data_IF_685666722075
#
_entry.id   IF_685666722075
#
_cell.length_a   1.000
_cell.length_b   1.000
_cell.length_c   1.000
_cell.angle_alpha   90.00
_cell.angle_beta   90.00
_cell.angle_gamma   90.00
#
_symmetry.space_group_name_H-M   'P 1'
#
loop_
_entity.id
_entity.type
_entity.pdbx_description
1 polymer ?
#
# COMPACT_ATOMS: atom_id res chain seq x y z
N UNK A 1 10.22 3.36 -16.72
CA UNK A 1 10.03 3.87 -15.49
C UNK A 1 11.19 4.32 -15.14
N UNK A 2 10.94 5.29 -14.49
CA UNK A 2 12.55 6.36 -14.08
C UNK A 2 13.04 4.98 -12.47
N UNK A 3 13.99 5.20 -12.57
CA UNK A 3 15.41 4.62 -11.26
C UNK A 3 15.53 5.73 -10.68
N UNK A 4 15.88 5.39 -9.12
CA UNK A 4 16.58 5.91 -8.27
C UNK A 4 17.72 4.43 -7.79
N UNK A 5 18.70 5.02 -7.16
CA UNK A 5 19.37 3.92 -5.99
C UNK A 5 18.93 4.68 -4.50
N UNK A 6 18.77 3.57 -3.75
CA UNK A 6 17.86 3.69 -2.31
C UNK A 6 18.98 2.60 -1.79
N UNK A 7 19.75 3.25 -0.89
CA UNK A 7 20.38 2.38 0.25
C UNK A 7 21.27 1.24 -1.13
N UNK A 8 21.80 1.49 -1.87
CA UNK A 8 22.52 0.90 -2.60
C UNK A 8 21.97 -0.56 -3.55
N UNK A 9 20.39 -0.26 -3.63
CA UNK A 9 19.68 -1.02 -4.56
C UNK A 9 18.80 0.32 -5.68
N UNK A 10 18.07 -0.59 -6.83
CA UNK A 10 17.42 0.40 -8.23
C UNK A 10 15.85 0.55 -7.26
N UNK A 11 15.30 1.23 -7.09
CA UNK A 11 14.26 1.68 -6.62
C UNK A 11 13.46 2.44 -7.84
N UNK A 12 12.90 1.63 -8.92
CA UNK A 12 11.62 2.09 -10.04
C UNK A 12 10.22 3.19 -8.85
N UNK A 13 10.03 3.70 -9.95
CA UNK A 13 8.61 4.35 -9.88
C UNK A 13 8.08 5.29 -11.10
N UNK A 14 6.97 5.09 -10.88
CA UNK A 14 6.06 5.90 -12.08
C UNK A 14 6.09 7.50 -11.52
N UNK A 15 6.42 8.13 -12.53
CA UNK A 15 6.12 9.84 -12.55
C UNK A 15 5.85 10.38 -13.49
N UNK A 16 3.99 10.83 -13.30
CA UNK A 16 3.43 11.37 -13.97
C UNK A 16 2.73 12.47 -13.66
N UNK A 17 2.16 13.35 -14.74
CA UNK A 17 1.78 14.24 -14.72
C UNK A 17 2.68 15.59 -14.00
N UNK A 18 2.01 16.86 -13.77
CA UNK A 18 2.51 17.92 -13.31
C UNK A 18 1.72 18.61 -11.96
N UNK A 19 2.40 19.58 -11.08
CA UNK A 19 1.59 20.46 -9.79
C UNK A 19 2.09 19.89 -8.82
N UNK A 20 0.78 19.69 -7.72
CA UNK A 20 1.02 19.38 -6.71
C UNK A 20 1.19 18.19 -6.22
N UNK A 21 2.23 17.17 -5.50
CA UNK A 21 2.71 16.12 -5.45
C UNK A 21 1.27 15.13 -5.16
N UNK A 22 0.93 14.15 -5.62
CA UNK A 22 0.29 12.81 -4.83
C UNK A 22 1.07 11.44 -4.97
N UNK A 23 1.44 10.76 -3.86
CA UNK A 23 2.29 9.82 -3.35
C UNK A 23 1.69 8.62 -3.91
N UNK A 24 1.46 7.30 -4.35
CA UNK A 24 0.12 5.98 -4.16
C UNK A 24 1.13 5.16 -3.74
N UNK A 25 0.98 4.76 -2.37
CA UNK A 25 2.11 3.53 -1.76
C UNK A 25 0.98 2.03 -1.99
N UNK A 26 1.43 1.16 -2.71
CA UNK A 26 0.91 0.05 -2.98
C UNK A 26 0.90 -0.86 -2.23
N UNK A 27 -0.07 -1.79 -2.13
CA UNK A 27 -0.67 -3.16 -1.82
C UNK A 27 1.14 -4.02 -1.64
N UNK A 28 1.39 -4.90 -0.83
CA UNK A 28 1.93 -6.08 -1.17
C UNK A 28 1.50 -6.62 -2.03
N UNK A 29 2.39 -7.61 -2.90
CA UNK A 29 1.97 -8.52 -3.61
C UNK A 29 1.41 -7.55 -5.54
N UNK A 30 1.55 -6.32 -5.30
CA UNK A 30 0.71 -5.77 -5.84
C UNK A 30 2.04 -4.64 -6.47
N UNK A 31 2.18 -4.53 -7.91
CA UNK A 31 2.56 -3.06 -8.23
C UNK A 31 1.97 -2.25 -8.73
N UNK A 32 2.71 -1.30 -9.38
CA UNK A 32 1.80 0.25 -9.74
C UNK A 32 0.57 0.02 -10.48
N UNK A 33 0.51 -1.27 -11.35
CA UNK A 33 -0.76 -0.88 -12.17
C UNK A 33 -1.92 -1.18 -11.15
N UNK A 34 -1.91 -1.44 -9.24
CA UNK A 34 -2.94 -1.19 -9.72
C UNK A 34 -3.94 -0.18 -8.84
N UNK A 35 -2.77 1.23 -9.39
CA UNK A 35 -3.56 2.49 -9.32
C UNK A 35 -3.92 2.82 -11.01
N UNK A 36 -3.56 2.33 -11.62
CA UNK A 36 -3.82 2.44 -13.27
C UNK A 36 -5.22 3.60 -13.28
N UNK A 37 -6.58 3.14 -12.65
CA UNK A 37 -7.03 4.32 -12.83
C UNK A 37 -7.07 5.12 -11.97
N UNK A 38 -6.49 5.26 -10.92
CA UNK A 38 -5.95 6.43 -9.79
C UNK A 38 -5.46 7.34 -10.94
N UNK A 39 -4.14 7.15 -11.36
CA UNK A 39 -3.28 7.41 -12.07
C UNK A 39 -3.51 8.15 -13.27
N UNK A 40 -4.80 7.52 -13.72
CA UNK A 40 -5.38 7.99 -15.16
C UNK A 40 -6.15 9.24 -14.97
N UNK A 41 -6.75 9.59 -13.99
CA UNK A 41 -7.48 10.68 -13.16
C UNK A 41 -7.15 11.48 -12.24
N UNK A 42 -5.79 11.20 -11.70
CA UNK A 42 -5.14 12.23 -10.83
C UNK A 42 -4.05 13.09 -11.42
N UNK A 43 -3.58 12.37 -12.51
CA UNK A 43 -2.86 12.82 -13.54
C UNK A 43 -2.97 13.89 -14.01
N UNK A 44 -4.10 13.91 -14.13
CA UNK A 44 -4.41 15.69 -14.86
C UNK A 44 -4.78 16.66 -14.28
N UNK A 45 -4.56 16.63 -12.73
CA UNK A 45 -4.48 17.74 -12.10
C UNK A 45 -3.05 17.90 -10.74
N UNK A 46 -2.48 16.63 -10.78
CA UNK A 46 -1.45 16.18 -9.73
C UNK A 46 0.00 15.75 -10.77
N UNK A 47 0.91 15.70 -10.05
CA UNK A 47 2.09 14.91 -10.19
C UNK A 47 2.19 14.02 -9.39
N UNK A 48 1.81 12.63 -10.08
CA UNK A 48 1.37 11.35 -9.30
C UNK A 48 2.77 10.63 -9.38
N UNK A 49 3.34 10.19 -7.60
CA UNK A 49 4.04 9.26 -7.70
C UNK A 49 3.86 8.27 -7.19
N UNK A 50 4.31 6.99 -8.11
CA UNK A 50 4.02 6.03 -7.61
C UNK A 50 5.53 4.76 -7.44
N UNK A 51 6.11 4.77 -6.42
CA UNK A 51 7.14 3.87 -5.99
C UNK A 51 7.33 2.25 -5.72
N UNK A 52 7.49 1.67 -6.58
CA UNK A 52 7.40 -0.02 -6.83
C UNK A 52 7.81 -0.38 -4.84
N UNK A 53 7.48 -1.28 -4.55
CA UNK A 53 7.79 -1.94 -3.55
C UNK A 53 9.08 -2.66 -4.12
N UNK A 54 9.71 -2.77 -2.74
CA UNK A 54 11.09 -3.69 -3.03
C UNK A 54 11.04 -5.22 -3.38
N UNK A 55 11.49 -5.72 -4.56
CA UNK A 55 10.97 -6.95 -5.21
C UNK A 55 9.57 -7.17 -6.11
N UNK A 56 8.73 -5.97 -6.14
CA UNK A 56 7.50 -5.84 -6.61
C UNK A 56 8.08 -5.07 -8.24
N UNK A 57 7.48 -5.38 -9.15
CA UNK A 57 7.21 -4.50 -10.21
C UNK A 57 8.68 -4.43 -10.84
N UNK A 58 9.41 -3.53 -11.63
CA UNK A 58 10.94 -3.67 -11.68
C UNK A 58 11.81 -2.55 -10.14
N UNK A 59 11.58 -2.87 -9.45
CA UNK A 59 12.33 -2.37 -8.11
C UNK A 59 13.47 -3.45 -7.57
N UNK A 60 14.59 -3.38 -7.57
CA UNK A 60 15.64 -4.46 -6.95
C UNK A 60 15.21 -5.25 -5.55
N UNK A 61 16.14 -5.64 -5.56
CA UNK A 61 15.85 -6.83 -4.24
C UNK A 61 15.65 -5.61 -3.03
N UNK A 62 15.43 -6.41 -1.89
CA UNK A 62 14.92 -5.72 -0.75
C UNK A 62 16.50 -5.36 -0.07
N UNK A 63 16.73 -3.80 0.60
CA UNK A 63 17.80 -3.42 0.81
C UNK A 63 18.19 -4.62 2.22
N UNK A 64 19.42 -4.95 2.32
CA UNK A 64 19.68 -5.32 3.63
C UNK A 64 19.74 -4.77 4.73
N UNK A 65 20.04 -3.58 5.06
CA UNK A 65 19.55 -2.65 6.15
C UNK A 65 18.14 -2.18 6.26
N UNK A 66 16.98 -3.12 5.91
CA UNK A 66 15.19 -2.59 5.90
C UNK A 66 14.95 -3.91 7.11
N UNK A 67 14.45 -3.32 8.29
CA UNK A 67 14.36 -4.27 9.23
C UNK A 67 12.90 -3.75 9.83
N UNK A 68 12.38 -2.94 9.18
CA UNK A 68 10.90 -2.21 9.35
C UNK A 68 10.10 -1.53 8.92
N UNK A 69 8.65 -1.21 8.89
CA UNK A 69 8.36 -0.40 8.38
C UNK A 69 8.37 1.22 8.26
N UNK A 70 9.24 1.56 9.35
CA UNK A 70 10.17 2.88 9.09
C UNK A 70 10.99 3.09 8.37
N UNK A 71 11.88 2.07 8.20
CA UNK A 71 12.88 1.69 7.20
C UNK A 71 12.30 1.89 5.52
N UNK A 72 11.11 1.91 5.47
CA UNK A 72 10.15 1.43 4.39
C UNK A 72 9.95 2.67 3.88
N UNK A 73 9.34 3.70 5.18
CA UNK A 73 8.59 4.95 4.99
C UNK A 73 10.08 6.11 4.86
N UNK A 74 10.99 5.91 5.25
CA UNK A 74 12.70 6.54 5.15
C UNK A 74 13.11 5.99 3.87
N UNK A 75 12.58 5.34 3.17
CA UNK A 75 13.35 4.66 1.99
C UNK A 75 12.57 5.72 0.66
N UNK A 76 11.18 5.67 0.97
CA UNK A 76 10.16 6.77 0.22
C UNK A 76 10.45 8.15 0.41
N UNK A 77 10.90 8.32 1.85
CA UNK A 77 11.03 9.97 1.62
C UNK A 77 12.44 10.37 0.94
N UNK A 78 13.53 9.34 1.27
CA UNK A 78 14.74 9.18 0.62
C UNK A 78 14.86 9.52 -0.96
N UNK A 79 13.63 8.52 -1.66
CA UNK A 79 13.12 9.24 -3.27
C UNK A 79 12.58 10.23 -3.45
N UNK A 80 11.93 10.84 -2.37
CA UNK A 80 11.17 12.11 -2.68
C UNK A 80 12.34 12.76 -2.69
N UNK A 81 13.23 13.20 -1.51
CA UNK A 81 14.70 13.93 -1.62
C UNK A 81 15.39 14.26 -2.68
N UNK A 82 15.54 12.98 -3.64
CA UNK A 82 16.10 13.07 -4.98
C UNK A 82 15.36 13.76 -6.12
N UNK A 83 13.83 13.84 -5.61
CA UNK A 83 13.27 14.50 -6.69
C UNK A 83 12.92 16.35 -6.56
N UNK A 84 13.75 16.49 -5.49
CA UNK A 84 13.30 17.95 -4.60
C UNK A 84 11.63 17.67 -4.05
N UNK A 85 10.95 17.37 -4.09
CA UNK A 85 9.94 17.17 -3.40
C UNK A 85 9.71 16.88 -2.36
N UNK A 86 9.61 18.38 -1.74
CA UNK A 86 9.56 18.97 -0.11
C UNK A 86 8.05 18.59 0.55
N UNK A 87 7.17 18.60 -0.12
CA UNK A 87 5.36 18.61 0.54
C UNK A 87 5.05 17.64 -0.50
N UNK A 88 3.81 16.92 -0.42
CA UNK A 88 3.19 16.07 -1.16
C UNK A 88 2.17 15.56 -0.45
N UNK A 89 0.87 15.15 -0.69
CA UNK A 89 -0.44 14.42 -0.04
C UNK A 89 0.17 12.56 -0.30
N UNK A 90 0.08 12.15 0.52
CA UNK A 90 0.59 10.78 0.48
C UNK A 90 -1.52 9.73 0.09
N UNK A 91 -1.19 8.65 -0.68
CA UNK A 91 -2.77 7.40 -0.61
C UNK A 91 -1.82 6.41 -0.71
N UNK A 92 -2.01 5.81 0.64
CA UNK A 92 -1.71 4.69 0.66
C UNK A 92 -2.21 3.26 1.20
N UNK A 93 -2.46 2.44 -0.11
CA UNK A 93 -3.29 0.89 0.48
C UNK A 93 -2.31 -0.11 1.01
N UNK A 94 -3.28 -0.78 1.87
CA UNK A 94 -2.27 -1.79 2.70
C UNK A 94 -1.15 -1.57 3.35
N UNK A 95 -0.09 -2.14 2.88
CA UNK A 95 1.54 -1.79 3.26
C UNK A 95 1.72 -0.10 2.92
N UNK A 96 1.13 0.22 1.59
CA UNK A 96 1.44 1.51 1.55
C UNK A 96 0.84 2.83 2.37
N UNK A 97 -0.28 2.11 3.42
CA UNK A 97 -0.99 3.02 4.31
C UNK A 97 -0.23 2.61 5.71
N UNK A 98 0.47 1.37 6.09
CA UNK A 98 1.42 1.44 7.04
C UNK A 98 2.13 1.87 7.02
N UNK A 99 3.14 2.17 6.10
CA UNK A 99 4.28 2.81 6.19
C UNK A 99 4.11 4.22 5.89
N UNK A 100 3.14 4.85 5.35
CA UNK A 100 2.61 5.79 5.28
C UNK A 100 2.19 6.58 6.51
N UNK A 101 1.26 6.02 7.16
CA UNK A 101 1.16 6.66 8.60
C UNK A 101 2.72 7.02 9.42
N UNK A 102 3.67 6.34 9.51
CA UNK A 102 5.01 6.16 10.43
C UNK A 102 5.74 7.32 9.62
N UNK A 103 5.50 7.57 8.02
CA UNK A 103 6.49 8.57 7.60
C UNK A 103 5.39 9.69 7.74
N UNK A 104 4.32 9.81 7.85
CA UNK A 104 3.21 10.99 8.41
C UNK A 104 3.43 11.56 9.75
N UNK A 105 3.70 10.06 10.80
CA UNK A 105 4.57 10.85 12.04
C UNK A 105 5.65 11.48 12.15
N UNK A 106 6.26 10.73 11.52
CA UNK A 106 8.09 11.10 11.76
C UNK A 106 8.32 12.22 11.15
N UNK A 107 7.42 13.16 9.38
CA UNK A 107 7.56 13.94 9.08
C UNK A 107 6.41 14.54 8.77
N UNK A 108 5.86 14.93 9.70
CA UNK A 108 4.47 15.67 9.74
C UNK A 108 4.47 16.95 8.74
N UNK A 109 5.60 17.46 8.59
CA UNK A 109 5.40 18.94 7.67
C UNK A 109 6.02 18.96 6.23
N UNK A 110 6.30 17.45 5.73
CA UNK A 110 6.29 17.35 4.46
C UNK A 110 5.10 16.63 4.34
N UNK A 111 3.72 16.59 4.83
CA UNK A 111 2.89 16.22 4.67
C UNK A 111 1.25 17.24 4.35
N UNK A 112 0.77 17.28 3.21
CA UNK A 112 -0.42 18.08 2.70
C UNK A 112 -2.24 17.35 3.29
N UNK A 113 -1.86 16.23 2.89
CA UNK A 113 -2.93 15.20 2.73
C UNK A 113 -2.65 13.96 3.23
N UNK A 114 -3.21 13.12 4.13
CA UNK A 114 -3.05 11.32 3.68
C UNK A 114 -4.22 10.97 3.54
N UNK A 115 -4.15 10.09 2.75
CA UNK A 115 -5.48 8.94 3.05
C UNK A 115 -4.80 7.51 3.19
N UNK A 116 -5.23 6.30 4.09
CA UNK A 116 -4.70 5.86 4.62
C UNK A 116 -6.13 4.57 3.91
N UNK A 117 -5.80 3.77 3.20
CA UNK A 117 -6.70 3.03 2.36
C UNK A 117 -6.58 1.16 2.71
N UNK A 118 -7.60 0.84 2.88
CA UNK A 118 -7.67 -1.15 3.07
C UNK A 118 -6.35 -1.53 4.04
N UNK A 119 -6.08 -0.24 5.31
CA UNK A 119 -4.63 -0.43 6.11
C UNK A 119 -5.61 -0.91 7.48
N UNK A 120 -4.10 -0.99 8.04
CA UNK A 120 -4.23 -0.87 9.73
C UNK A 120 -2.56 -1.20 10.72
N UNK A 121 -2.80 0.48 11.18
CA UNK A 121 -1.41 0.49 11.84
C UNK A 121 -1.44 -0.18 13.13
N UNK A 122 -2.00 -1.02 13.48
CA UNK A 122 -2.04 -2.14 15.13
C UNK A 122 -1.11 -3.11 14.63
N UNK A 123 -1.15 -3.60 15.48
CA UNK A 123 -0.21 -5.25 15.17
C UNK A 123 -0.99 -6.36 14.98
N UNK A 124 -0.50 -7.41 14.02
CA UNK A 124 -1.43 -8.57 13.86
C UNK A 124 -2.00 -9.00 14.86
N UNK A 125 -3.44 -9.82 14.88
CA UNK A 125 -3.06 -10.60 16.02
C UNK A 125 -2.73 -11.97 15.88
N UNK A 126 -2.01 -12.70 17.34
CA UNK A 126 -1.00 -13.74 17.35
C UNK A 126 -1.38 -15.02 15.72
N UNK A 127 -2.58 -15.10 16.16
CA UNK A 127 -3.01 -15.77 15.33
C UNK A 127 -2.56 -15.99 13.77
N UNK A 128 -3.46 -15.01 13.03
CA UNK A 128 -3.46 -14.24 12.24
C UNK A 128 -2.11 -13.93 11.69
N UNK A 129 -1.17 -13.77 12.30
CA UNK A 129 0.40 -13.26 12.20
C UNK A 129 1.15 -14.43 12.12
N UNK A 130 0.38 -15.89 12.76
CA UNK A 130 0.99 -16.87 12.41
C UNK A 130 0.45 -17.81 11.22
N UNK A 131 -0.68 -17.61 11.30
CA UNK A 131 -0.86 -17.86 9.67
C UNK A 131 -0.43 -17.33 8.46
N UNK A 132 -0.36 -16.04 8.05
CA UNK A 132 1.22 -15.70 7.23
C UNK A 132 2.03 -16.16 8.01
N UNK A 133 2.68 -16.30 8.62
CA UNK A 133 4.18 -16.46 8.60
C UNK A 133 4.35 -18.13 7.97
N UNK A 134 3.35 -18.97 8.24
CA UNK A 134 3.06 -20.22 7.87
C UNK A 134 3.22 -20.55 6.25
N UNK A 135 2.19 -19.79 5.58
CA UNK A 135 2.02 -19.10 4.28
C UNK A 135 3.88 -18.48 3.94
N UNK A 136 4.31 -17.52 4.26
CA UNK A 136 5.43 -17.42 3.91
C UNK A 136 6.84 -17.91 4.06
N UNK A 137 6.33 -19.04 4.93
CA UNK A 137 7.24 -20.28 5.34
C UNK A 137 7.52 -21.42 4.25
N UNK A 138 6.00 -21.77 3.91
CA UNK A 138 5.88 -22.35 2.98
C UNK A 138 5.88 -21.98 1.35
N UNK A 139 6.07 -20.96 0.75
CA UNK A 139 6.89 -20.44 -0.14
C UNK A 139 8.41 -20.05 0.21
N UNK A 140 9.01 -19.67 0.93
CA UNK A 140 10.37 -19.51 1.15
C UNK A 140 11.29 -21.31 0.69
N UNK A 141 10.19 -22.44 1.54
CA UNK A 141 10.27 -23.94 1.70
C UNK A 141 10.45 -24.21 0.10
N UNK A 142 9.40 -23.83 -0.88
CA UNK A 142 9.46 -24.36 -2.04
C UNK A 142 9.92 -23.28 -3.43
N UNK A 143 10.17 -22.29 -3.05
CA UNK A 143 10.84 -21.23 -3.72
C UNK A 143 10.76 -20.77 -4.76
N UNK A 144 9.13 -21.15 -4.79
CA UNK A 144 7.49 -20.31 -5.78
C UNK A 144 6.04 -20.27 -4.49
N UNK A 145 5.17 -19.45 -5.42
CA UNK A 145 4.29 -19.62 -5.01
C UNK A 145 3.05 -20.81 -5.50
N UNK A 146 3.32 -22.34 -4.61
CA UNK A 146 2.52 -23.30 -5.54
C UNK A 146 0.79 -23.26 -5.30
N UNK A 147 0.09 -23.74 -6.92
CA UNK A 147 -0.80 -23.77 -6.98
C UNK A 147 -2.21 -23.79 -5.47
N UNK A 148 -1.96 -24.32 -4.54
CA UNK A 148 -3.07 -24.48 -3.47
C UNK A 148 -2.90 -23.04 -2.75
N UNK A 149 -1.32 -22.69 -2.72
CA UNK A 149 -1.09 -21.53 -1.86
C UNK A 149 -1.89 -20.01 -2.66
N UNK A 150 -1.70 -19.87 -4.22
CA UNK A 150 -2.34 -19.01 -4.98
C UNK A 150 -3.92 -19.31 -4.58
N UNK A 151 -4.50 -19.93 -4.59
CA UNK A 151 -5.71 -20.45 -4.10
C UNK A 151 -6.27 -19.82 -3.24
N UNK A 152 -5.16 -19.85 -2.03
CA UNK A 152 -5.48 -19.58 -0.71
C UNK A 152 -5.59 -18.24 -0.93
N UNK A 153 -4.24 -17.50 -1.32
CA UNK A 153 -3.45 -15.88 -1.66
C UNK A 153 -4.58 -14.75 -1.98
N UNK A 154 -4.70 -15.53 -3.45
CA UNK A 154 -5.93 -14.38 -4.62
C UNK A 154 -7.24 -14.16 -4.21
N UNK A 155 -8.31 -15.27 -3.43
CA UNK A 155 -9.18 -14.56 -3.34
C UNK A 155 -9.28 -13.69 -1.27
N UNK A 156 -8.31 -13.42 -0.86
CA UNK A 156 -8.09 -12.69 0.34
C UNK A 156 -8.35 -11.38 -0.14
N UNK A 157 -7.72 -10.87 -1.55
CA UNK A 157 -7.88 -9.21 -1.97
C UNK A 157 -9.01 -8.78 -2.46
N UNK A 158 -9.57 -9.44 -2.75
CA UNK A 158 -11.30 -9.26 -3.42
C UNK A 158 -12.47 -9.52 -2.41
N UNK A 159 -13.20 -8.51 -3.05
CA UNK A 159 -14.79 -8.69 -2.19
C UNK A 159 -15.16 -10.60 -2.28
N UNK A 160 -16.20 -10.79 -1.93
CA UNK A 160 -16.42 -11.92 -1.33
C UNK A 160 -17.32 -12.31 -2.32
N UNK A 161 -17.80 -13.70 -3.38
CA UNK A 161 -18.24 -13.95 -4.43
C UNK A 161 -17.84 -13.31 -5.77
N UNK A 162 -16.39 -12.54 -5.59
CA UNK A 162 -16.14 -12.20 -6.79
C UNK A 162 -15.69 -13.56 -7.89
N UNK A 163 -16.16 -13.45 -9.20
CA UNK A 163 -16.15 -14.06 -10.24
C UNK A 163 -14.77 -14.05 -10.58
N UNK A 164 -13.93 -15.65 -10.60
CA UNK A 164 -12.49 -15.73 -11.24
C UNK A 164 -12.09 -15.09 -12.13
N UNK A 165 -13.23 -15.57 -13.38
CA UNK A 165 -12.64 -14.99 -14.80
C UNK A 165 -12.76 -13.74 -14.72
N UNK A 166 -12.76 -12.97 -13.97
CA UNK A 166 -12.58 -11.54 -13.67
C UNK A 166 -11.33 -11.03 -14.51
N UNK A 167 -10.89 -10.21 -15.59
CA UNK A 167 -9.67 -9.65 -15.81
C UNK A 167 -8.69 -9.42 -15.15
N UNK A 168 -9.02 -8.29 -13.66
CA UNK A 168 -8.07 -7.96 -13.03
C UNK A 168 -7.49 -9.65 -12.06
N UNK A 169 -8.57 -10.13 -11.76
CA UNK A 169 -8.28 -11.23 -10.84
C UNK A 169 -7.27 -12.41 -11.46
N UNK A 170 -7.43 -12.65 -12.81
CA UNK A 170 -7.06 -13.67 -13.46
C UNK A 170 -5.58 -13.00 -13.31
N UNK A 171 -5.44 -11.66 -13.58
CA UNK A 171 -3.87 -10.83 -13.41
C UNK A 171 -3.24 -10.64 -12.41
N UNK A 172 -4.41 -10.38 -11.60
CA UNK A 172 -3.20 -10.61 -10.41
C UNK A 172 -2.80 -12.40 -10.13
N UNK A 173 -3.87 -13.54 -10.22
CA UNK A 173 -3.09 -14.53 -10.17
C UNK A 173 -2.03 -14.98 -10.88
N UNK A 174 -2.31 -14.35 -12.13
CA UNK A 174 -0.93 -14.22 -13.02
C UNK A 174 0.40 -13.67 -12.60
N UNK A 175 0.46 -12.78 -12.20
CA UNK A 175 1.55 -11.91 -11.70
C UNK A 175 2.19 -12.15 -10.28
N UNK A 176 1.62 -13.52 -9.51
CA UNK A 176 2.08 -14.07 -8.52
C UNK A 176 2.97 -15.50 -9.54
N UNK A 177 2.46 -15.73 -9.98
CA UNK A 177 3.13 -16.90 -10.85
C UNK A 177 4.33 -16.45 -11.24
N UNK A 178 5.02 -15.36 -11.67
CA UNK A 178 5.85 -14.84 -12.37
C UNK A 178 6.82 -14.47 -11.64
N UNK A 179 7.26 -14.54 -10.16
CA UNK A 179 8.02 -14.38 -9.26
C UNK A 179 8.98 -15.34 -9.31
N UNK A 180 10.76 -14.75 -9.71
CA UNK A 180 11.56 -15.83 -9.70
C UNK A 180 11.83 -16.37 -8.33
N UNK A 181 12.69 -17.26 -7.95
CA UNK A 181 12.85 -18.10 -6.49
C UNK A 181 13.31 -16.82 -6.24
N UNK A 182 14.67 -15.94 -7.01
CA UNK A 182 15.03 -14.32 -6.11
C UNK A 182 14.55 -13.95 -5.55
N UNK A 183 13.38 -13.31 -6.04
CA UNK A 183 12.64 -12.10 -5.65
C UNK A 183 11.62 -12.91 -4.61
N UNK A 184 11.48 -13.85 -4.60
CA UNK A 184 10.54 -14.52 -3.43
C UNK A 184 11.72 -14.95 -2.06
N UNK A 185 12.84 -14.85 -2.38
CA UNK A 185 13.40 -15.35 -0.98
C UNK A 185 13.80 -13.96 -0.58
N UNK A 186 14.97 -12.90 -1.57
CA UNK A 186 15.53 -11.72 -1.59
C UNK A 186 14.57 -10.56 -0.94
N UNK A 187 13.19 -10.62 -1.12
CA UNK A 187 12.12 -9.46 -0.95
C UNK A 187 11.18 -9.85 -0.69
N UNK A 188 10.46 -10.51 -1.35
CA UNK A 188 8.93 -10.97 -0.74
C UNK A 188 8.75 -11.56 0.31
N UNK A 189 9.16 -12.80 0.71
CA UNK A 189 9.14 -13.22 2.21
C UNK A 189 9.86 -12.52 2.92
N UNK A 190 11.05 -11.69 3.18
CA UNK A 190 11.09 -10.98 4.18
C UNK A 190 10.79 -9.74 4.21
N UNK A 191 10.00 -9.34 3.44
CA UNK A 191 8.82 -7.90 3.64
C UNK A 191 7.58 -8.56 3.82
N UNK A 192 7.12 -9.54 3.77
CA UNK A 192 6.59 -10.14 4.18
C UNK A 192 6.14 -10.23 5.68
N UNK A 193 7.30 -10.71 6.25
CA UNK A 193 7.92 -11.05 7.67
C UNK A 193 7.67 -9.20 8.48
N UNK A 194 8.19 -8.61 7.42
CA UNK A 194 8.36 -6.96 8.13
C UNK A 194 6.93 -6.29 8.51
N UNK A 195 5.70 -6.68 6.99
CA UNK A 195 4.63 -6.30 7.07
C UNK A 195 3.59 -6.63 8.37
N UNK A 196 3.81 -8.38 8.32
CA UNK A 196 3.15 -9.02 9.08
C UNK A 196 3.47 -8.77 10.83
N UNK A 197 4.46 -8.50 10.74
CA UNK A 197 5.57 -8.81 12.27
C UNK A 197 5.60 -7.64 12.91
N UNK A 198 4.64 -6.38 12.13
CA UNK A 198 5.10 -4.94 12.47
C UNK A 198 4.81 -4.63 14.16
N UNK A 199 5.54 -3.85 14.51
CA UNK A 199 4.60 -3.25 16.02
C UNK A 199 3.40 -2.47 16.18
N UNK A 200 2.89 -2.45 16.91
CA UNK A 200 1.38 -1.76 17.06
C UNK A 200 2.15 0.05 17.43
N UNK A 201 0.86 0.85 15.78
CA UNK A 201 1.29 2.25 16.21
C UNK A 201 -0.18 2.63 16.44
N UNK A 202 -1.10 2.24 16.52
CA UNK A 202 -2.70 2.45 16.36
C UNK A 202 -2.75 3.95 17.35
N UNK A 203 -2.09 3.90 18.60
CA UNK A 203 -2.14 4.90 19.80
C UNK A 203 -1.31 6.09 19.05
N UNK A 204 -0.50 5.76 18.35
CA UNK A 204 0.14 7.21 17.76
C UNK A 204 -0.88 8.15 16.42
N UNK A 205 -1.74 6.98 15.80
CA UNK A 205 -2.39 8.10 15.28
C UNK A 205 -2.74 9.15 15.21
N UNK A 206 -2.96 9.29 16.42
CA UNK A 206 -3.78 10.43 17.53
C UNK A 206 -3.04 11.67 17.52
N UNK A 207 -1.63 11.55 17.04
CA UNK A 207 -1.20 12.69 16.55
C UNK A 207 -1.29 13.40 15.45
N UNK A 208 -1.86 12.45 14.65
CA UNK A 208 -2.24 13.17 13.02
C UNK A 208 -3.28 13.98 12.69
N UNK A 209 -3.32 14.95 12.14
CA UNK A 209 -4.17 15.97 11.53
C UNK A 209 -5.65 15.97 11.34
N UNK A 210 -6.42 15.40 11.97
CA UNK A 210 -7.70 15.20 11.69
C UNK A 210 -8.38 15.85 10.00
N UNK A 211 -8.26 17.07 10.04
CA UNK A 211 -9.08 18.23 9.14
C UNK A 211 -7.89 18.13 7.71
N UNK A 212 -7.05 16.89 7.88
CA UNK A 212 -5.99 16.85 6.80
C UNK A 212 -5.84 15.08 6.26
N UNK A 213 -6.61 14.60 7.08
CA UNK A 213 -6.61 13.01 7.41
C UNK A 213 -7.98 12.24 6.67
N UNK A 214 -7.62 11.22 5.71
CA UNK A 214 -8.92 10.57 5.65
C UNK A 214 -8.94 9.02 5.13
N UNK A 215 -9.61 8.13 6.12
CA UNK A 215 -9.55 6.67 6.00
C UNK A 215 -10.61 6.09 5.28
N UNK A 216 -10.27 5.10 4.06
CA UNK A 216 -11.12 4.53 3.42
C UNK A 216 -10.83 2.69 3.90
N UNK A 217 -11.58 2.67 3.44
CA UNK A 217 -11.77 0.68 3.42
C UNK A 217 -12.84 0.28 2.31
N UNK A 218 -12.92 -0.76 1.55
CA UNK A 218 -13.82 -1.46 0.87
C UNK A 218 -14.80 -2.26 2.23
N UNK A 219 -16.01 -2.27 1.84
CA UNK A 219 -17.10 -2.56 2.37
C UNK A 219 -17.25 -4.01 3.00
N UNK A 220 -16.16 -5.15 1.67
CA UNK A 220 -15.94 -6.44 2.39
C UNK A 220 -14.55 -6.96 2.18
N UNK A 221 -13.23 -5.63 2.69
CA UNK A 221 -12.50 -5.98 3.16
C UNK A 221 -12.43 -7.26 3.86
N UNK A 222 -11.60 -8.65 3.85
CA UNK A 222 -11.44 -9.56 4.57
C UNK A 222 -9.80 -9.27 5.87
N UNK A 223 -8.97 -9.07 4.81
CA UNK A 223 -7.58 -9.06 5.81
C UNK A 223 -7.25 -7.60 6.84
N UNK A 224 -8.07 -6.60 6.05
CA UNK A 224 -8.25 -5.38 6.71
C UNK A 224 -9.67 -4.82 7.10
N UNK A 225 -10.52 -5.76 7.74
CA UNK A 225 -12.03 -5.28 8.11
C UNK A 225 -12.20 -3.58 8.39
N UNK A 226 -13.48 -3.67 7.87
CA UNK A 226 -14.28 -2.38 7.31
C UNK A 226 -13.87 -1.33 9.49
N UNK A 227 -14.23 -2.79 10.67
CA UNK A 227 -13.93 -2.08 12.26
C UNK A 227 -12.51 -1.53 12.41
N UNK A 228 -11.28 -2.00 11.88
CA UNK A 228 -10.40 -1.53 11.96
C UNK A 228 -10.17 -0.67 11.18
N UNK A 229 -10.83 -0.31 9.66
CA UNK A 229 -10.62 1.01 9.55
C UNK A 229 -11.30 2.37 10.56
N UNK A 230 -12.50 2.11 11.04
CA UNK A 230 -13.23 3.04 12.16
C UNK A 230 -12.63 2.96 12.68
N UNK A 231 -11.44 2.10 13.60
CA UNK A 231 -11.13 2.48 14.85
C UNK A 231 -10.19 3.53 13.91
N UNK A 232 -9.41 3.30 13.16
CA UNK A 232 -8.24 4.88 13.05
C UNK A 232 -8.96 5.81 12.61
N UNK A 233 -9.43 5.97 12.22
CA UNK A 233 -10.84 7.05 11.31
C UNK A 233 -11.06 7.58 13.20
N UNK A 234 -11.69 7.20 14.44
CA UNK A 234 -12.00 7.32 15.50
C UNK A 234 -10.89 7.79 16.06
N UNK A 235 -9.69 7.21 16.64
CA UNK A 235 -8.40 7.63 17.07
C UNK A 235 -7.76 9.50 16.26
N UNK A 236 -7.82 9.26 15.34
CA UNK A 236 -7.64 10.54 14.21
C UNK A 236 -8.75 11.62 15.14
N UNK A 237 -9.43 11.22 15.00
CA UNK A 237 -11.06 12.02 15.06
C UNK A 237 -11.28 12.65 13.10
N UNK A 238 -10.95 11.65 12.27
CA UNK A 238 -11.10 12.14 11.02
C UNK A 238 -12.33 11.58 10.39
N UNK A 239 -12.44 12.19 9.28
CA UNK A 239 -13.72 11.15 7.93
C UNK A 239 -13.57 9.66 7.80
N UNK A 240 -14.26 8.73 8.23
CA UNK A 240 -14.18 7.12 7.42
C UNK A 240 -15.42 7.33 6.23
N UNK A 241 -15.01 7.04 4.96
CA UNK A 241 -15.90 6.03 3.73
C UNK A 241 -15.21 4.75 3.48
N UNK A 242 -16.56 3.85 3.48
CA UNK A 242 -16.74 2.51 2.76
C UNK A 242 -16.61 2.48 1.45
N UNK A 243 -15.92 2.42 0.65
CA UNK A 243 -16.09 2.05 -0.58
C UNK A 243 -16.95 1.15 -0.89
N UNK A 244 -18.37 0.95 -0.91
CA UNK A 244 -19.08 -0.37 -1.49
C UNK A 244 -18.89 -1.06 -2.94
N UNK A 245 -19.34 -2.48 -2.59
CA UNK A 245 -18.70 -3.16 -3.93
C UNK A 245 -17.41 -3.74 -3.40
N UNK A 246 -16.45 -3.81 -3.08
CA UNK A 246 -14.89 -3.25 -2.87
C UNK A 246 -14.64 -4.86 -1.88
N UNK A 247 -13.46 -5.34 -2.00
CA UNK A 247 -12.78 -5.98 -0.77
C UNK A 247 -11.51 -5.41 -0.29
N UNK A 248 -10.30 -6.19 -0.51
CA UNK A 248 -9.04 -4.96 -0.21
C UNK A 248 -8.77 -4.62 -0.58
N UNK A 249 -8.54 -4.47 -2.34
CA UNK A 249 -7.95 -3.89 -3.24
C UNK A 249 -9.16 -3.16 -3.65
N UNK A 250 -10.00 -1.84 -3.15
CA UNK A 250 -10.80 -0.76 -3.31
C UNK A 250 -10.81 -0.05 -4.63
N UNK A 251 -8.77 0.10 -5.04
CA UNK A 251 -8.46 1.11 -5.67
C UNK A 251 -8.98 -0.18 -7.24
N UNK A 252 -9.32 -1.46 -7.45
CA UNK A 252 -9.20 -2.02 -8.50
C UNK A 252 -10.53 -1.93 -8.72
N UNK A 253 -11.13 -2.43 -7.47
CA UNK A 253 -12.86 -3.52 -7.55
C UNK A 253 -13.84 -2.12 -7.43
N UNK A 254 -13.73 -1.07 -7.33
CA UNK A 254 -14.63 0.06 -7.28
C UNK A 254 -13.88 1.63 -7.66
N UNK A 255 -13.05 1.41 -8.59
CA UNK A 255 -12.34 2.82 -9.08
C UNK A 255 -13.07 3.88 -8.84
N UNK A 256 -14.13 4.01 -9.39
CA UNK A 256 -14.78 5.45 -9.76
C UNK A 256 -15.04 6.24 -8.35
N UNK A 257 -15.66 5.16 -7.32
CA UNK A 257 -16.14 5.58 -5.82
C UNK A 257 -14.41 6.21 -5.30
N UNK A 258 -13.37 5.41 -5.50
CA UNK A 258 -12.08 5.73 -4.88
C UNK A 258 -11.79 7.08 -5.14
N UNK A 259 -11.68 7.23 -6.82
CA UNK A 259 -11.29 8.29 -7.72
C UNK A 259 -12.21 9.49 -7.27
N UNK A 260 -13.29 9.73 -7.06
CA UNK A 260 -14.73 10.05 -6.28
C UNK A 260 -13.99 11.24 -5.11
N UNK A 261 -13.52 10.31 -4.05
CA UNK A 261 -13.23 10.06 -2.69
C UNK A 261 -11.45 10.88 -2.80
N UNK A 262 -10.95 10.16 -3.31
CA UNK A 262 -9.86 11.29 -3.48
C UNK A 262 -9.86 12.60 -3.87
N UNK A 263 -10.17 12.36 -5.05
CA UNK A 263 -10.08 14.13 -5.73
C UNK A 263 -11.33 14.92 -4.65
N UNK A 264 -12.64 14.34 -3.99
CA UNK A 264 -13.08 15.68 -3.33
C UNK A 264 -12.54 15.74 -1.73
N UNK A 265 -11.25 15.00 -1.47
CA UNK A 265 -10.20 15.47 -0.65
C UNK A 265 -9.28 16.06 -0.72
N UNK A 266 -8.41 15.83 -2.23
CA UNK A 266 -7.42 16.33 -2.41
C UNK A 266 -7.36 18.34 -2.37
N UNK A 267 -8.75 18.62 -3.30
CA UNK A 267 -9.27 19.67 -3.42
C UNK A 267 -9.75 20.65 -2.61
N UNK A 268 -9.64 19.86 -1.02
CA UNK A 268 -10.19 20.53 -0.19
C UNK A 268 -8.69 20.94 1.21
N UNK A 269 -7.50 20.15 0.51
CA UNK A 269 -6.28 20.45 1.09
C UNK A 269 -5.99 21.87 1.19
N UNK A 270 -5.57 22.89 2.27
CA UNK A 270 -4.94 24.00 1.85
C UNK A 270 -3.43 24.11 0.86
N UNK A 271 -3.32 24.77 0.14
CA UNK A 271 -2.31 25.03 -0.94
C UNK A 271 -0.73 25.72 0.21
#
# INVERSE_FOLDING_TARGET
>A
MPVVTIDGQPLHYLDQGEGEVVVLGSSYLWDSAMWAAQINVLSQHYRVIVPELWGHGQSGRLPENTRSLDDLANQVLALLDRLDIQRFSLVGLSVGGMWGARLALAAPQRIRGLVLMDTYAGAEPEATRQYYFSMLKMIEDAGSIPPPLLDAIVPIFFKSGIDPETPFYQAFRHSLTRYSREQLLDSIVPLGRLIFGRDDRLAALAALPAETTLVLCGEQDKPRPPSEAREMAEIIGCPYIGIPEAGHISSVENPACVNQALLAFLDKLPG
#
